data_IF_769711733678
#
_entry.id   IF_769711733678
#
_cell.length_a   1.000
_cell.length_b   1.000
_cell.length_c   1.000
_cell.angle_alpha   90.00
_cell.angle_beta   90.00
_cell.angle_gamma   90.00
#
_symmetry.space_group_name_H-M   'P 1'
#
loop_
_entity.id
_entity.type
_entity.pdbx_description
1 polymer ?
#
# COMPACT_ATOMS: atom_id res chain seq x y z
N UNK A 1 8.05 -20.70 -25.44
CA UNK A 1 9.00 -19.95 -24.79
C UNK A 1 8.48 -18.35 -25.22
N UNK A 2 7.99 -18.22 -24.57
CA UNK A 2 7.60 -16.68 -23.81
C UNK A 2 7.56 -16.01 -22.67
N UNK A 3 9.35 -16.13 -22.10
CA UNK A 3 9.26 -16.11 -20.71
C UNK A 3 10.27 -14.82 -20.30
N UNK A 4 10.84 -13.96 -21.49
CA UNK A 4 11.05 -13.03 -21.36
C UNK A 4 11.10 -12.04 -22.62
N UNK A 5 9.88 -11.28 -22.41
CA UNK A 5 9.02 -9.96 -23.54
C UNK A 5 9.58 -8.83 -22.56
N UNK A 6 11.19 -8.53 -22.56
CA UNK A 6 11.40 -7.47 -21.93
C UNK A 6 11.22 -7.42 -20.17
N UNK A 7 12.42 -6.59 -19.12
CA UNK A 7 11.48 -6.29 -17.81
C UNK A 7 10.62 -5.23 -17.86
N UNK A 8 9.70 -5.70 -18.62
CA UNK A 8 8.78 -4.37 -18.03
C UNK A 8 7.72 -5.04 -17.10
N UNK A 9 7.35 -4.32 -16.15
CA UNK A 9 6.67 -4.62 -14.71
C UNK A 9 5.26 -5.01 -15.38
N UNK A 10 4.78 -6.44 -14.84
CA UNK A 10 3.73 -6.77 -15.68
C UNK A 10 2.73 -6.36 -14.33
N UNK A 11 1.76 -5.63 -15.55
CA UNK A 11 0.78 -4.29 -14.72
C UNK A 11 -0.21 -5.32 -13.99
N UNK A 12 -0.86 -5.15 -13.08
CA UNK A 12 -2.01 -5.75 -12.12
C UNK A 12 -3.03 -5.00 -12.64
N UNK A 13 -3.80 -6.36 -12.58
CA UNK A 13 -5.07 -5.43 -12.63
C UNK A 13 -6.35 -5.17 -11.76
N UNK A 14 -7.38 -4.58 -11.37
CA UNK A 14 -8.30 -4.52 -10.18
C UNK A 14 -8.60 -6.15 -9.89
N UNK A 15 -8.80 -7.09 -10.64
CA UNK A 15 -9.12 -8.18 -10.63
C UNK A 15 -8.67 -9.48 -10.38
N UNK A 16 -6.91 -9.23 -10.90
CA UNK A 16 -6.02 -9.94 -10.81
C UNK A 16 -4.26 -8.92 -10.47
N UNK A 17 -4.49 -9.47 -9.56
CA UNK A 17 -2.92 -9.08 -8.64
C UNK A 17 -1.79 -10.12 -9.45
N UNK A 18 -0.14 -9.99 -10.06
CA UNK A 18 0.52 -10.37 -9.43
C UNK A 18 1.59 -10.14 -8.24
N UNK A 19 1.36 -9.64 -7.39
CA UNK A 19 1.70 -9.12 -5.98
C UNK A 19 0.92 -9.08 -4.94
N UNK A 20 1.00 -9.46 -4.03
CA UNK A 20 0.56 -9.56 -2.64
C UNK A 20 1.78 -9.26 -1.63
N UNK A 21 1.01 -8.86 -0.06
CA UNK A 21 2.68 -8.69 0.66
C UNK A 21 3.12 -9.65 0.98
N UNK A 22 4.96 -9.85 0.46
CA UNK A 22 5.65 -10.31 0.24
C UNK A 22 6.44 -11.11 1.59
N UNK A 23 6.42 -10.09 2.64
CA UNK A 23 7.10 -10.63 4.07
C UNK A 23 6.18 -10.13 5.05
N UNK A 24 5.45 -11.00 5.42
CA UNK A 24 4.47 -11.01 6.35
C UNK A 24 4.93 -11.83 8.02
N UNK A 25 5.79 -13.02 7.80
CA UNK A 25 6.65 -13.55 9.13
C UNK A 25 7.94 -13.15 9.22
N UNK A 26 8.39 -12.16 10.12
CA UNK A 26 9.82 -11.64 10.38
C UNK A 26 10.35 -12.69 11.36
N UNK A 27 9.33 -13.61 12.33
CA UNK A 27 10.26 -14.65 12.88
C UNK A 27 9.06 -15.68 12.93
N UNK A 28 9.48 -17.06 13.04
CA UNK A 28 8.87 -18.09 12.90
C UNK A 28 8.17 -18.64 14.65
N UNK A 29 7.08 -19.36 14.52
CA UNK A 29 6.52 -20.31 15.67
C UNK A 29 6.32 -21.16 15.11
N UNK A 30 5.68 -21.88 15.68
CA UNK A 30 4.60 -23.36 15.29
C UNK A 30 3.11 -22.74 15.03
N UNK A 31 1.92 -23.02 14.25
CA UNK A 31 1.03 -22.12 13.91
C UNK A 31 -0.07 -23.72 14.18
N UNK A 32 -0.84 -23.24 14.56
CA UNK A 32 -2.17 -24.64 14.82
C UNK A 32 -2.06 -25.08 13.78
N UNK A 33 -2.61 -27.03 13.44
CA UNK A 33 -2.86 -27.24 12.27
C UNK A 33 -3.94 -27.48 12.57
N UNK A 34 -5.17 -26.67 13.00
CA UNK A 34 -6.55 -27.48 12.32
C UNK A 34 -6.93 -26.73 10.87
N UNK A 35 -8.24 -28.16 10.99
CA UNK A 35 -8.94 -28.11 9.52
C UNK A 35 -9.90 -26.56 9.84
N UNK A 36 -9.61 -25.46 9.53
CA UNK A 36 -11.11 -24.69 8.72
C UNK A 36 -11.37 -24.54 7.62
N UNK A 37 -12.74 -24.19 7.79
CA UNK A 37 -13.18 -24.11 6.15
C UNK A 37 -13.37 -22.24 6.59
N UNK A 38 -13.26 -21.79 4.84
CA UNK A 38 -13.49 -20.52 4.40
C UNK A 38 -15.05 -19.72 4.73
N UNK A 39 -14.91 -18.92 4.72
CA UNK A 39 -16.47 -18.58 4.96
C UNK A 39 -17.01 -17.85 4.01
N UNK A 40 -18.19 -19.11 3.39
CA UNK A 40 -18.62 -18.88 1.64
C UNK A 40 -19.21 -17.82 1.08
N UNK A 41 -19.48 -17.10 2.72
CA UNK A 41 -20.64 -15.57 2.31
C UNK A 41 -19.71 -14.59 1.93
N UNK A 42 -18.39 -14.43 2.12
CA UNK A 42 -17.24 -13.65 1.60
C UNK A 42 -16.97 -13.44 0.47
N UNK A 43 -16.88 -12.28 0.18
CA UNK A 43 -16.89 -11.88 -1.36
C UNK A 43 -15.36 -11.98 -1.92
N UNK A 44 -15.40 -12.40 -3.09
CA UNK A 44 -14.35 -12.35 -3.93
C UNK A 44 -14.05 -10.70 -3.90
N UNK A 45 -12.08 -11.23 -3.79
CA UNK A 45 -11.59 -9.57 -3.49
C UNK A 45 -10.77 -9.41 -5.21
N UNK A 46 -9.91 -10.26 -5.78
CA UNK A 46 -8.82 -10.18 -5.97
C UNK A 46 -8.38 -11.85 -6.34
N UNK A 47 -8.05 -12.40 -7.81
CA UNK A 47 -6.83 -13.19 -8.01
C UNK A 47 -5.67 -13.04 -8.30
N UNK A 48 -4.87 -14.11 -7.28
CA UNK A 48 -3.78 -14.41 -7.87
C UNK A 48 -2.78 -14.87 -8.90
N UNK A 49 -2.04 -14.69 -9.44
CA UNK A 49 -1.63 -15.35 -10.65
C UNK A 49 -1.14 -16.25 -9.98
N UNK A 50 -0.81 -16.57 -9.01
CA UNK A 50 0.35 -18.14 -8.48
C UNK A 50 -0.52 -18.55 -7.05
N UNK A 51 -2.17 -18.11 -7.38
CA UNK A 51 -2.94 -19.23 -6.51
C UNK A 51 -3.79 -20.14 -6.88
N UNK A 52 -3.59 -20.43 -8.52
CA UNK A 52 -4.69 -21.23 -9.20
C UNK A 52 -5.67 -20.48 -9.08
N UNK A 53 -6.89 -21.30 -9.40
CA UNK A 53 -8.38 -20.80 -10.05
C UNK A 53 -9.23 -20.64 -9.20
N UNK A 54 -9.14 -19.47 -8.74
CA UNK A 54 -10.01 -19.30 -7.33
C UNK A 54 -10.15 -17.69 -7.25
N UNK A 55 -10.80 -17.00 -6.40
CA UNK A 55 -10.54 -15.72 -5.92
C UNK A 55 -10.53 -15.84 -4.89
N UNK A 56 -9.44 -14.75 -3.76
CA UNK A 56 -8.93 -14.05 -2.79
C UNK A 56 -10.13 -14.00 -1.86
N UNK A 57 -10.46 -14.78 -0.70
CA UNK A 57 -11.75 -13.68 0.21
C UNK A 57 -10.96 -13.25 1.38
N UNK A 58 -10.16 -13.78 1.62
CA UNK A 58 -9.39 -13.75 2.95
C UNK A 58 -7.20 -13.06 2.71
N UNK A 59 -7.15 -12.19 2.37
CA UNK A 59 -5.87 -12.02 2.03
C UNK A 59 -5.07 -12.00 3.11
N UNK A 60 -3.46 -12.06 2.23
CA UNK A 60 -2.67 -12.51 3.91
C UNK A 60 -2.35 -11.24 4.30
N UNK A 61 -2.21 -11.35 5.50
CA UNK A 61 -2.19 -10.32 6.51
C UNK A 61 -3.29 -9.74 7.68
N UNK A 62 -4.36 -10.09 7.10
CA UNK A 62 -5.82 -9.54 7.81
C UNK A 62 -5.91 -10.86 8.89
N UNK A 63 -6.49 -9.79 10.02
CA UNK A 63 -6.84 -10.65 11.17
C UNK A 63 -8.12 -11.25 10.99
N UNK A 64 -7.77 -12.49 11.27
CA UNK A 64 -9.45 -13.68 11.21
C UNK A 64 -9.88 -14.31 12.50
N UNK A 65 -10.98 -14.25 12.71
CA UNK A 65 -11.53 -14.74 13.44
C UNK A 65 -12.63 -16.02 13.41
N UNK A 66 -12.93 -16.70 14.48
CA UNK A 66 -14.10 -17.74 14.07
C UNK A 66 -15.69 -17.23 14.19
N UNK A 67 -16.47 -17.47 12.47
CA UNK A 67 -17.51 -17.06 12.65
C UNK A 67 -18.52 -17.43 13.67
N UNK A 68 -19.22 -16.42 13.95
CA UNK A 68 -19.97 -16.64 15.27
C UNK A 68 -21.76 -16.77 14.88
N UNK A 69 -21.82 -16.83 13.27
CA UNK A 69 -23.42 -16.75 12.51
C UNK A 69 -22.42 -17.14 11.27
N UNK A 70 -22.85 -18.54 10.83
CA UNK A 70 -22.17 -18.93 9.85
C UNK A 70 -23.20 -19.65 8.78
N UNK A 71 -24.63 -18.72 8.95
CA UNK A 71 -25.79 -19.70 8.41
C UNK A 71 -26.11 -20.98 8.30
N UNK A 72 -25.37 -21.71 8.90
CA UNK A 72 -25.48 -23.27 9.25
C UNK A 72 -26.51 -23.69 10.30
N UNK A 73 -27.12 -24.63 10.19
CA UNK A 73 -28.34 -25.05 10.86
C UNK A 73 -28.39 -24.82 12.27
N UNK A 74 -27.09 -24.58 13.61
CA UNK A 74 -27.33 -24.23 14.73
C UNK A 74 -26.81 -23.04 14.69
N UNK A 75 -26.52 -22.19 13.53
CA UNK A 75 -25.54 -21.07 13.92
C UNK A 75 -24.44 -20.88 14.64
N UNK A 76 -23.58 -21.68 15.14
CA UNK A 76 -22.61 -21.74 16.18
C UNK A 76 -21.04 -21.94 15.65
N UNK A 77 -20.95 -21.33 14.29
CA UNK A 77 -19.64 -20.76 13.54
C UNK A 77 -19.17 -22.28 13.39
N UNK A 78 -19.61 -23.29 12.49
CA UNK A 78 -19.71 -24.58 12.34
C UNK A 78 -20.37 -25.17 10.98
N UNK A 79 -19.33 -25.32 9.76
CA UNK A 79 -20.02 -25.76 8.38
C UNK A 79 -19.77 -27.17 8.17
N UNK A 80 -20.73 -28.25 7.46
CA UNK A 80 -20.38 -29.16 7.04
C UNK A 80 -19.04 -29.22 6.18
N UNK A 81 -18.12 -29.98 5.99
CA UNK A 81 -17.36 -29.95 5.00
C UNK A 81 -17.75 -30.92 4.19
N UNK A 82 -17.47 -30.45 2.57
CA UNK A 82 -17.80 -30.98 1.50
C UNK A 82 -17.64 -32.72 1.43
N UNK A 83 -16.23 -32.92 1.92
CA UNK A 83 -15.86 -34.36 1.66
C UNK A 83 -16.64 -35.58 2.53
N UNK A 84 -16.18 -34.67 4.34
CA UNK A 84 -16.64 -35.96 5.37
C UNK A 84 -17.83 -35.82 5.85
N UNK A 85 -18.66 -34.18 5.69
CA UNK A 85 -19.51 -34.36 5.51
C UNK A 85 -19.67 -33.51 7.68
N UNK A 86 -18.54 -33.67 8.20
CA UNK A 86 -18.28 -33.36 9.16
C UNK A 86 -17.79 -31.68 9.79
N UNK A 87 -18.82 -31.32 10.48
CA UNK A 87 -18.91 -29.92 11.25
C UNK A 87 -17.37 -29.43 11.17
N UNK A 88 -16.91 -28.38 10.90
CA UNK A 88 -15.38 -27.79 10.70
C UNK A 88 -16.08 -26.17 10.89
N UNK A 89 -15.06 -25.59 11.96
CA UNK A 89 -15.60 -24.29 12.36
C UNK A 89 -14.84 -23.13 11.44
N UNK A 90 -15.60 -22.56 10.67
CA UNK A 90 -15.36 -21.29 10.00
C UNK A 90 -14.39 -20.21 10.03
N UNK A 91 -13.35 -20.48 9.04
CA UNK A 91 -12.62 -18.62 9.65
C UNK A 91 -13.85 -17.10 8.93
N UNK A 92 -13.16 -16.30 9.21
CA UNK A 92 -14.01 -15.35 9.27
C UNK A 92 -13.09 -14.00 9.06
N UNK A 93 -13.33 -12.94 8.47
CA UNK A 93 -12.76 -11.19 8.85
C UNK A 93 -13.00 -11.32 10.31
N UNK A 94 -11.98 -10.80 11.16
CA UNK A 94 -12.15 -10.24 12.58
C UNK A 94 -12.60 -8.80 12.34
N UNK A 95 -13.82 -8.56 12.84
CA UNK A 95 -14.81 -7.37 12.75
C UNK A 95 -14.28 -6.54 13.52
N UNK A 96 -13.31 -6.58 14.84
CA UNK A 96 -13.10 -5.93 16.39
C UNK A 96 -14.47 -5.85 17.24
N UNK A 97 -15.01 -7.32 17.25
CA UNK A 97 -16.10 -7.11 17.93
C UNK A 97 -17.54 -5.90 17.52
N UNK A 98 -17.67 -5.95 16.18
CA UNK A 98 -18.39 -5.16 15.81
C UNK A 98 -19.37 -5.42 14.84
N UNK A 99 -20.68 -5.67 14.81
CA UNK A 99 -21.55 -6.10 13.95
C UNK A 99 -21.42 -5.35 12.66
N UNK A 100 -21.20 -5.93 11.33
CA UNK A 100 -20.85 -5.46 10.07
C UNK A 100 -21.76 -6.08 9.06
N UNK A 101 -22.63 -4.84 8.33
CA UNK A 101 -23.42 -5.08 7.22
C UNK A 101 -22.58 -5.16 6.18
N UNK A 102 -22.96 -6.39 5.14
CA UNK A 102 -21.51 -6.67 4.26
C UNK A 102 -22.73 -7.40 3.09
N UNK A 103 -22.18 -7.03 1.79
CA UNK A 103 -22.99 -8.05 0.41
C UNK A 103 -22.04 -9.06 0.49
N UNK A 104 -22.84 -10.34 0.55
CA UNK A 104 -21.78 -11.43 0.57
C UNK A 104 -21.43 -11.64 -1.27
N UNK A 105 -21.08 -12.86 -1.52
CA UNK A 105 -20.92 -13.35 -2.88
C UNK A 105 -21.99 -13.59 -3.74
N UNK A 106 -23.26 -14.08 -2.88
CA UNK A 106 -24.66 -14.23 -3.77
C UNK A 106 -25.05 -12.58 -4.05
N UNK A 107 -24.39 -11.86 -3.71
CA UNK A 107 -24.91 -10.38 -4.03
C UNK A 107 -26.21 -10.16 -2.90
N UNK A 108 -26.26 -11.17 -1.46
CA UNK A 108 -27.03 -10.63 -0.68
C UNK A 108 -26.48 -10.36 0.85
N UNK A 109 -27.59 -9.22 1.12
CA UNK A 109 -26.99 -8.73 2.23
C UNK A 109 -26.87 -9.55 3.63
N UNK A 110 -26.07 -9.66 3.97
CA UNK A 110 -25.28 -10.32 5.71
C UNK A 110 -24.51 -9.53 6.71
N UNK A 111 -25.22 -9.58 7.62
CA UNK A 111 -24.91 -9.43 8.66
C UNK A 111 -23.50 -10.16 9.41
N UNK A 112 -22.15 -9.76 9.48
CA UNK A 112 -21.18 -10.71 9.90
C UNK A 112 -21.18 -10.26 11.71
N UNK A 113 -21.93 -10.71 12.54
CA UNK A 113 -21.75 -10.64 13.85
C UNK A 113 -20.50 -10.49 14.90
N UNK A 114 -20.77 -9.51 15.72
CA UNK A 114 -19.57 -9.13 16.27
C UNK A 114 -18.83 -10.65 16.88
N UNK A 115 -17.24 -10.74 16.38
CA UNK A 115 -16.63 -12.12 16.63
C UNK A 115 -14.66 -11.56 17.26
N UNK A 116 -14.86 -12.73 17.62
CA UNK A 116 -13.45 -12.19 18.44
C UNK A 116 -12.12 -12.75 17.49
N UNK A 117 -11.19 -11.90 17.31
CA UNK A 117 -10.06 -12.09 16.61
C UNK A 117 -9.25 -13.24 17.22
N UNK A 118 -8.46 -14.54 16.52
CA UNK A 118 -8.07 -14.90 16.93
C UNK A 118 -6.05 -15.55 16.28
N UNK A 119 -6.00 -14.68 15.48
CA UNK A 119 -5.12 -14.40 15.17
C UNK A 119 -5.18 -13.10 13.20
N UNK A 120 -3.41 -13.69 12.53
CA UNK A 120 -3.76 -13.20 11.45
C UNK A 120 -3.57 -14.61 10.16
N UNK A 121 -4.28 -14.13 8.81
CA UNK A 121 -4.05 -14.99 7.97
C UNK A 121 -2.78 -15.22 7.29
N UNK A 122 -1.90 -16.21 7.35
CA UNK A 122 -0.34 -16.75 6.65
C UNK A 122 -0.52 -16.27 5.23
N UNK A 123 -1.14 -16.47 4.37
CA UNK A 123 -1.46 -16.74 3.20
C UNK A 123 -2.62 -15.95 2.75
N UNK A 124 -2.58 -15.77 1.58
CA UNK A 124 -3.94 -15.93 0.77
C UNK A 124 -4.86 -16.87 0.82
N UNK A 125 -6.45 -16.79 1.41
CA UNK A 125 -7.22 -17.87 1.27
C UNK A 125 -8.23 -17.24 0.24
N UNK A 126 -8.21 -18.44 -0.60
CA UNK A 126 -9.38 -18.94 -1.22
C UNK A 126 -10.64 -19.30 -1.19
N UNK A 127 -11.77 -18.51 -1.81
CA UNK A 127 -12.58 -19.51 -1.78
C UNK A 127 -12.90 -20.94 -1.62
N UNK A 128 -13.82 -21.47 -0.86
CA UNK A 128 -13.89 -22.99 -0.91
C UNK A 128 -14.67 -23.63 -2.17
N UNK A 129 -14.29 -24.35 -2.94
CA UNK A 129 -14.94 -24.86 -3.95
C UNK A 129 -14.34 -26.47 -4.23
N UNK A 130 -15.53 -27.33 -4.82
CA UNK A 130 -15.59 -28.29 -4.98
C UNK A 130 -13.77 -28.64 -6.26
N UNK A 131 -12.55 -29.16 -5.90
CA UNK A 131 -11.52 -28.94 -6.69
C UNK A 131 -10.68 -30.56 -6.26
N UNK A 132 -10.27 -31.24 -7.03
CA UNK A 132 -9.35 -32.02 -6.74
C UNK A 132 -8.36 -32.25 -5.50
N UNK A 133 -8.25 -31.25 -5.21
CA UNK A 133 -7.12 -31.21 -4.01
C UNK A 133 -8.13 -31.16 -2.99
N UNK A 134 -9.21 -30.75 -2.53
CA UNK A 134 -9.88 -30.69 -1.56
C UNK A 134 -10.18 -29.23 -0.45
N UNK A 135 -9.60 -28.42 -1.52
CA UNK A 135 -9.45 -26.90 -1.20
C UNK A 135 -8.43 -26.72 -0.88
N UNK A 136 -8.10 -25.42 -0.34
CA UNK A 136 -6.78 -24.78 0.60
C UNK A 136 -7.12 -24.88 2.08
N UNK A 137 -6.20 -25.76 2.86
CA UNK A 137 -6.32 -25.52 4.43
C UNK A 137 -5.78 -23.84 4.91
N UNK A 138 -6.49 -23.39 5.53
CA UNK A 138 -6.29 -22.15 6.20
C UNK A 138 -5.12 -22.28 7.00
N UNK A 139 -4.52 -21.27 7.19
CA UNK A 139 -3.01 -21.22 8.38
C UNK A 139 -2.81 -19.82 8.35
N UNK A 140 -3.55 -20.27 10.28
CA UNK A 140 -3.66 -18.94 11.24
C UNK A 140 -2.69 -18.95 12.24
N UNK A 141 -2.13 -17.24 11.77
CA UNK A 141 -0.85 -16.94 12.74
C UNK A 141 -1.05 -16.21 14.27
N UNK A 142 -0.63 -16.56 15.47
CA UNK A 142 -1.03 -16.43 16.80
C UNK A 142 0.35 -16.12 17.50
N UNK A 143 0.94 -16.72 18.02
CA UNK A 143 2.17 -16.32 18.31
C UNK A 143 3.73 -15.88 17.77
N UNK A 144 3.34 -15.20 16.64
CA UNK A 144 4.86 -15.47 15.62
C UNK A 144 4.56 -13.14 15.42
N UNK A 145 5.92 -13.27 15.41
CA UNK A 145 6.05 -11.70 14.68
C UNK A 145 6.41 -11.88 13.27
N UNK A 146 5.31 -10.63 12.93
CA UNK A 146 4.65 -9.86 11.81
C UNK A 146 5.22 -8.96 11.70
N UNK A 147 5.07 -8.29 10.11
CA UNK A 147 5.14 -7.25 9.48
C UNK A 147 4.45 -6.84 8.75
N UNK A 148 3.82 -5.57 8.48
CA UNK A 148 3.01 -4.95 7.76
C UNK A 148 3.69 -3.73 7.49
N UNK A 149 3.10 -3.52 6.13
CA UNK A 149 3.21 -2.05 5.28
C UNK A 149 2.38 -0.98 6.33
N UNK A 150 3.00 -0.25 6.95
CA UNK A 150 2.84 1.10 7.62
C UNK A 150 2.19 2.27 6.67
N UNK A 151 1.08 2.17 6.40
CA UNK A 151 0.31 2.95 5.71
C UNK A 151 -0.78 4.18 6.75
N UNK A 152 -0.35 5.09 7.15
CA UNK A 152 -1.16 6.27 8.44
C UNK A 152 -2.74 6.33 8.04
N UNK A 153 -2.97 6.71 6.53
CA UNK A 153 -3.74 6.84 5.96
C UNK A 153 -5.03 5.67 5.99
N UNK A 154 -6.13 5.96 6.88
CA UNK A 154 -7.23 4.67 6.23
C UNK A 154 -7.43 5.01 4.63
N UNK A 155 -7.84 6.16 3.93
CA UNK A 155 -7.85 5.99 2.91
C UNK A 155 -7.00 5.19 1.88
N UNK A 156 -5.68 5.34 1.85
CA UNK A 156 -4.68 4.71 1.04
C UNK A 156 -4.62 3.05 1.22
N UNK A 157 -4.71 2.88 2.79
CA UNK A 157 -4.76 1.38 3.80
C UNK A 157 -5.78 0.77 2.73
N UNK A 158 -7.28 1.41 2.20
CA UNK A 158 -8.40 0.64 1.97
C UNK A 158 -8.34 0.06 0.35
N UNK A 159 -7.39 1.23 -0.18
CA UNK A 159 -6.97 1.37 -1.51
C UNK A 159 -6.11 -0.85 -1.99
N UNK A 160 -5.59 -1.17 -0.47
CA UNK A 160 -4.98 -2.22 -0.94
C UNK A 160 -5.74 -3.42 -0.31
N UNK A 161 -5.84 -4.36 -0.78
CA UNK A 161 -7.00 -5.31 -0.70
C UNK A 161 -5.86 -6.75 0.57
N UNK A 162 -4.88 -6.24 0.63
CA UNK A 162 -3.92 -7.54 1.34
C UNK A 162 -4.07 -6.60 3.18
N UNK A 163 -3.46 -7.62 3.82
CA UNK A 163 -3.34 -6.58 5.40
C UNK A 163 -2.10 -5.51 5.25
N UNK A 164 -2.69 -4.62 5.89
CA UNK A 164 -1.94 -3.28 6.36
C UNK A 164 -2.30 -2.73 7.93
N UNK A 165 -0.94 -1.51 8.18
CA UNK A 165 -1.39 -0.90 9.74
C UNK A 165 -1.58 0.42 9.27
N UNK A 166 -2.90 0.86 9.72
CA UNK A 166 -2.99 2.68 9.73
C UNK A 166 -3.47 2.87 11.33
N UNK A 167 -3.15 4.04 10.89
CA UNK A 167 -3.46 4.90 12.28
C UNK A 167 -4.80 4.89 12.49
N UNK A 168 -5.49 5.15 13.38
CA UNK A 168 -7.40 5.58 13.78
C UNK A 168 -7.20 7.10 13.53
N UNK A 169 -6.01 7.48 14.34
CA UNK A 169 -6.45 9.07 14.21
C UNK A 169 -4.60 9.19 13.80
N UNK A 170 -4.38 10.03 12.88
CA UNK A 170 -2.99 10.34 12.09
C UNK A 170 -2.39 11.40 13.32
N UNK A 171 -3.09 12.13 13.91
CA UNK A 171 -2.53 12.94 14.96
C UNK A 171 -1.91 12.17 16.14
N UNK A 172 -1.80 11.05 16.13
CA UNK A 172 -1.42 10.12 17.09
C UNK A 172 -1.16 8.80 16.66
N UNK A 173 0.58 8.98 16.12
CA UNK A 173 0.95 7.67 15.59
C UNK A 173 1.03 6.81 16.58
N UNK A 174 1.21 5.29 15.70
CA UNK A 174 1.56 4.28 16.25
C UNK A 174 3.01 4.24 16.95
N UNK A 175 2.93 3.58 18.64
CA UNK A 175 4.32 3.76 19.35
C UNK A 175 4.85 2.59 19.47
N UNK A 176 5.94 1.93 19.73
CA UNK A 176 6.07 0.69 20.29
C UNK A 176 5.87 0.66 21.56
N UNK A 177 5.07 -0.51 22.19
CA UNK A 177 4.41 -1.01 23.08
C UNK A 177 2.49 -0.85 23.09
N UNK A 178 2.24 -0.31 21.77
CA UNK A 178 0.93 0.04 21.75
C UNK A 178 0.22 -1.82 21.54
N UNK A 179 -1.01 -1.33 21.81
CA UNK A 179 -1.76 -2.93 21.19
C UNK A 179 -2.44 -2.91 20.38
N UNK A 180 -2.65 -3.58 19.67
CA UNK A 180 -3.06 -4.20 18.06
C UNK A 180 -4.39 -4.79 18.53
N UNK A 181 -5.19 -4.26 17.36
CA UNK A 181 -6.86 -4.98 17.23
C UNK A 181 -6.88 -4.74 15.57
N UNK A 182 -8.15 -5.70 15.11
CA UNK A 182 -8.65 -5.81 13.93
C UNK A 182 -9.80 -4.05 14.12
N UNK A 183 -9.63 -3.67 12.42
CA UNK A 183 -10.64 -3.32 11.96
C UNK A 183 -11.81 -4.03 11.95
N UNK A 184 -12.82 -3.40 11.51
CA UNK A 184 -14.28 -4.00 10.84
C UNK A 184 -13.76 -5.07 9.76
N UNK A 185 -12.68 -5.21 9.41
CA UNK A 185 -12.68 -5.53 7.24
C UNK A 185 -10.95 -6.51 8.07
N UNK A 186 -10.69 -6.58 8.95
CA UNK A 186 -9.50 -7.58 9.22
C UNK A 186 -8.27 -6.74 9.27
N UNK A 187 -8.04 -5.47 8.79
CA UNK A 187 -6.75 -4.69 8.99
C UNK A 187 -6.46 -4.63 10.31
N UNK A 188 -5.05 -3.93 10.53
CA UNK A 188 -4.27 -3.92 11.76
C UNK A 188 -4.29 -2.53 12.37
N UNK A 189 -5.04 -2.53 13.59
CA UNK A 189 -5.52 -0.93 14.04
C UNK A 189 -4.51 -0.92 15.55
N UNK A 190 -4.36 0.20 16.24
CA UNK A 190 -4.33 0.54 17.53
C UNK A 190 -5.26 0.38 18.29
N UNK A 191 -5.49 -0.44 18.96
CA UNK A 191 -6.48 -1.25 20.34
C UNK A 191 -6.34 0.28 21.64
N UNK A 192 -6.97 1.52 21.26
CA UNK A 192 -7.06 2.71 21.93
C UNK A 192 -7.27 2.53 23.57
N UNK A 193 -6.32 2.19 24.46
CA UNK A 193 -6.79 1.94 25.50
C UNK A 193 -6.26 3.20 26.24
N UNK A 194 -5.45 4.34 26.00
CA UNK A 194 -5.43 5.72 26.69
C UNK A 194 -6.48 6.78 26.41
N UNK A 195 -6.78 7.07 24.99
CA UNK A 195 -8.51 7.54 25.27
C UNK A 195 -9.24 7.36 26.41
N UNK A 196 -9.59 5.88 26.25
CA UNK A 196 -10.94 5.42 27.10
C UNK A 196 -9.80 5.58 28.94
N UNK A 197 -9.03 5.68 29.09
CA UNK A 197 -8.19 5.71 30.22
C UNK A 197 -8.60 7.09 30.50
N UNK A 198 -8.00 8.13 29.88
CA UNK A 198 -8.52 9.43 29.49
C UNK A 198 -9.88 10.20 30.45
N UNK A 199 -10.51 9.61 29.52
CA UNK A 199 -11.99 9.81 30.04
C UNK A 199 -12.19 8.98 31.10
N UNK A 200 -11.98 8.11 31.84
CA UNK A 200 -11.89 7.62 32.98
C UNK A 200 -10.88 8.34 34.17
N UNK A 201 -10.12 9.08 33.74
CA UNK A 201 -9.50 9.78 34.79
C UNK A 201 -10.06 11.58 34.61
N UNK A 202 -10.85 11.90 34.10
CA UNK A 202 -11.43 12.96 33.52
C UNK A 202 -12.46 13.37 34.91
N UNK A 203 -12.26 14.36 35.66
CA UNK A 203 -13.06 14.96 36.12
C UNK A 203 -14.45 15.82 35.57
N UNK A 204 -14.45 16.06 34.36
CA UNK A 204 -15.75 16.65 33.74
C UNK A 204 -16.62 15.53 33.00
N UNK A 205 -15.83 14.32 32.66
CA UNK A 205 -16.69 13.09 32.34
C UNK A 205 -17.46 12.55 33.36
N UNK A 206 -18.97 12.59 32.80
CA UNK A 206 -20.29 12.23 33.64
C UNK A 206 -20.27 10.42 33.44
N UNK A 207 -20.77 10.13 34.36
CA UNK A 207 -21.21 8.60 34.79
C UNK A 207 -21.17 7.83 33.76
N UNK A 208 -22.49 7.93 33.11
CA UNK A 208 -22.61 7.09 32.24
C UNK A 208 -21.29 7.42 30.77
N UNK A 209 -20.89 8.29 30.41
CA UNK A 209 -19.21 8.19 29.98
C UNK A 209 -18.22 7.55 30.22
N UNK A 210 -18.15 7.46 31.76
CA UNK A 210 -17.39 6.36 32.24
C UNK A 210 -18.07 4.91 32.49
N UNK A 211 -18.97 4.45 32.56
CA UNK A 211 -19.64 3.21 32.13
C UNK A 211 -19.19 2.77 30.76
N UNK A 212 -19.79 3.68 29.36
CA UNK A 212 -19.64 3.01 28.66
C UNK A 212 -17.64 3.22 28.20
N UNK A 213 -16.90 3.77 28.46
CA UNK A 213 -15.58 3.64 28.58
C UNK A 213 -15.16 2.07 29.15
N UNK A 214 -15.61 2.10 30.63
CA UNK A 214 -15.11 0.20 31.15
C UNK A 214 -15.81 -0.29 30.33
N UNK A 215 -17.01 -0.92 29.58
CA UNK A 215 -17.79 -1.48 28.96
C UNK A 215 -16.67 -1.28 27.16
N UNK A 216 -16.34 -0.54 26.66
CA UNK A 216 -15.60 -0.25 25.60
C UNK A 216 -13.82 -0.54 25.89
N UNK A 217 -13.52 -0.70 27.04
CA UNK A 217 -12.41 -1.18 27.77
C UNK A 217 -12.41 -2.31 28.05
N UNK A 218 -12.87 -3.10 28.15
CA UNK A 218 -13.76 -4.62 28.23
C UNK A 218 -13.34 -5.31 26.89
N UNK A 219 -14.48 -4.49 26.01
CA UNK A 219 -14.36 -4.89 24.59
C UNK A 219 -13.20 -5.07 23.64
N UNK A 220 -11.99 -3.68 23.89
CA UNK A 220 -10.99 -3.70 23.29
C UNK A 220 -9.68 -4.74 24.24
N UNK A 221 -9.99 -5.35 25.52
CA UNK A 221 -9.25 -6.41 25.95
C UNK A 221 -9.37 -7.96 25.01
N UNK A 222 -10.74 -8.31 24.76
CA UNK A 222 -10.53 -9.19 24.35
C UNK A 222 -10.84 -8.99 22.41
N UNK A 223 -10.73 -8.19 22.35
CA UNK A 223 -9.87 -7.81 20.69
C UNK A 223 -8.26 -7.55 20.62
N UNK A 224 -7.34 -7.28 21.69
CA UNK A 224 -6.45 -7.37 21.60
C UNK A 224 -5.80 -8.78 20.95
N UNK A 225 -4.45 -8.62 19.72
CA UNK A 225 -4.44 -9.81 19.05
C UNK A 225 -2.60 -9.64 19.30
N UNK A 226 -2.30 -8.63 19.55
CA UNK A 226 -1.16 -8.56 19.52
C UNK A 226 -0.20 -7.17 20.17
N UNK A 227 0.75 -7.01 20.19
CA UNK A 227 1.52 -5.85 20.69
C UNK A 227 3.02 -5.22 19.83
N UNK A 228 2.72 -3.77 19.41
CA UNK A 228 3.68 -3.44 18.53
C UNK A 228 5.15 -3.51 19.22
N UNK A 229 5.84 -4.00 18.41
CA UNK A 229 7.47 -4.30 19.06
C UNK A 229 8.05 -2.87 18.30
N UNK A 230 8.01 -3.17 16.76
CA UNK A 230 9.09 -2.09 16.68
C UNK A 230 8.06 -0.90 15.26
N UNK A 231 8.39 -0.17 15.37
CA UNK A 231 7.67 0.75 14.08
C UNK A 231 9.24 1.09 13.48
N UNK A 232 9.35 0.92 12.24
CA UNK A 232 10.30 1.33 11.00
C UNK A 232 9.51 2.81 9.94
N UNK A 233 10.08 3.48 9.98
CA UNK A 233 9.33 4.82 9.17
C UNK A 233 10.55 5.21 8.44
N UNK A 234 11.85 4.75 8.79
CA UNK A 234 12.43 4.99 7.57
C UNK A 234 12.61 4.70 6.34
N UNK A 235 12.16 4.88 5.49
CA UNK A 235 11.92 4.47 4.29
C UNK A 235 13.56 4.48 3.51
N UNK A 236 13.63 3.05 3.10
CA UNK A 236 15.42 2.91 2.89
C UNK A 236 15.93 3.72 1.25
N UNK A 237 16.91 3.94 1.59
CA UNK A 237 17.67 3.07 0.20
C UNK A 237 18.59 2.14 1.19
N UNK A 238 18.16 0.38 0.53
CA UNK A 238 19.08 0.07 1.31
C UNK A 238 20.47 -0.68 1.14
N UNK A 239 20.94 -1.11 2.03
CA UNK A 239 22.19 -2.30 2.10
C UNK A 239 23.25 -0.66 1.49
N UNK A 240 24.63 -1.93 0.51
CA UNK A 240 25.64 -0.45 0.06
C UNK A 240 25.08 0.53 -0.95
N UNK A 241 23.81 0.48 -1.18
CA UNK A 241 23.16 1.55 -2.09
C UNK A 241 23.23 2.85 -1.57
N UNK A 242 22.59 3.00 -0.08
CA UNK A 242 22.74 4.17 0.89
C UNK A 242 24.42 4.89 0.69
N UNK A 243 25.48 3.84 0.67
CA UNK A 243 27.03 4.50 -0.04
C UNK A 243 27.49 4.82 -1.36
N UNK A 244 26.73 5.03 -1.80
CA UNK A 244 26.75 4.48 -3.39
C UNK A 244 26.05 6.25 -4.15
N UNK A 245 24.61 6.34 -3.03
CA UNK A 245 23.45 7.50 -3.26
C UNK A 245 24.14 8.81 -3.02
N UNK A 246 23.72 10.00 -3.80
CA UNK A 246 24.00 11.05 -3.66
C UNK A 246 23.22 11.46 -2.36
N UNK A 247 23.70 12.49 -1.44
CA UNK A 247 23.09 12.92 -0.23
C UNK A 247 22.10 13.81 -0.96
N UNK A 248 21.29 14.48 0.12
CA UNK A 248 20.50 15.37 -0.42
C UNK A 248 20.65 16.60 -0.84
N UNK A 249 21.83 17.12 -0.63
CA UNK A 249 22.48 18.64 -0.40
C UNK A 249 22.80 18.24 -2.27
N UNK A 250 23.04 17.30 -2.36
CA UNK A 250 24.05 16.73 -4.04
C UNK A 250 22.67 16.79 -4.99
N UNK A 251 21.58 16.20 -4.43
CA UNK A 251 20.54 15.95 -5.38
C UNK A 251 19.93 17.49 -5.64
N UNK A 252 19.59 18.09 -4.32
CA UNK A 252 19.25 19.47 -4.32
C UNK A 252 20.38 20.25 -5.13
N UNK A 253 21.58 20.32 -5.76
CA UNK A 253 22.48 20.86 -6.52
C UNK A 253 21.90 20.26 -7.86
N UNK A 254 21.68 19.27 -8.48
CA UNK A 254 21.37 18.60 -8.95
C UNK A 254 20.10 19.45 -10.07
N UNK A 255 18.70 19.11 -8.70
CA UNK A 255 17.86 19.64 -8.90
C UNK A 255 17.69 20.97 -9.33
N UNK A 256 18.46 22.03 -9.08
CA UNK A 256 18.66 23.30 -9.10
C UNK A 256 19.54 23.42 -10.65
N UNK A 257 20.16 22.49 -11.26
CA UNK A 257 21.01 22.68 -11.92
C UNK A 257 20.53 22.26 -13.76
N UNK A 258 19.62 21.41 -14.14
CA UNK A 258 18.95 21.15 -15.56
C UNK A 258 17.39 21.01 -15.35
N UNK A 259 16.77 21.31 -16.40
CA UNK A 259 15.97 21.18 -17.70
C UNK A 259 16.95 20.37 -18.20
N UNK A 260 16.33 19.88 -19.07
CA UNK A 260 17.00 19.28 -20.25
C UNK A 260 17.42 20.27 -21.38
N UNK A 261 18.41 20.75 -22.03
CA UNK A 261 18.27 21.54 -22.89
C UNK A 261 18.25 20.93 -24.02
N UNK A 262 18.19 21.62 -25.34
CA UNK A 262 17.54 20.74 -26.60
C UNK A 262 18.55 20.30 -27.57
N UNK A 263 19.71 20.20 -26.63
CA UNK A 263 20.78 19.42 -27.18
C UNK A 263 20.93 17.96 -26.61
N UNK A 264 20.26 17.57 -25.53
CA UNK A 264 19.95 16.30 -24.99
C UNK A 264 19.16 15.30 -25.87
N UNK A 265 18.47 16.18 -27.17
CA UNK A 265 17.57 15.84 -27.86
C UNK A 265 18.43 15.17 -29.37
N UNK A 266 19.41 13.99 -29.12
CA UNK A 266 20.23 13.51 -30.42
C UNK A 266 18.73 12.99 -31.04
N UNK A 267 19.49 13.44 -32.32
CA UNK A 267 18.91 13.28 -33.41
C UNK A 267 17.74 12.40 -34.15
N UNK A 268 16.24 13.22 -33.69
CA UNK A 268 15.24 12.94 -34.58
C UNK A 268 14.38 11.13 -34.53
N UNK A 269 15.41 10.37 -33.51
CA UNK A 269 15.13 9.02 -32.89
C UNK A 269 15.21 9.14 -31.39
N UNK A 270 13.85 8.73 -30.94
CA UNK A 270 13.97 8.78 -29.50
C UNK A 270 14.86 7.40 -29.35
N UNK A 271 15.65 7.29 -28.45
CA UNK A 271 17.13 6.58 -27.65
C UNK A 271 16.30 5.96 -26.65
N UNK A 272 15.52 4.69 -27.75
CA UNK A 272 14.42 3.81 -26.99
C UNK A 272 15.83 3.06 -26.17
N UNK A 273 15.64 2.23 -25.04
CA UNK A 273 16.65 1.11 -24.60
C UNK A 273 17.24 0.90 -25.35
N UNK A 274 19.30 0.46 -24.92
CA UNK A 274 19.62 1.21 -23.37
C UNK A 274 19.94 2.39 -23.03
N UNK A 275 19.52 3.27 -24.24
CA UNK A 275 20.35 4.76 -23.89
C UNK A 275 19.02 5.81 -23.25
N UNK A 276 18.21 5.73 -22.99
CA UNK A 276 17.67 6.73 -22.09
C UNK A 276 18.22 7.21 -21.08
N UNK A 277 18.44 8.23 -20.40
CA UNK A 277 18.62 8.66 -19.10
C UNK A 277 18.32 8.16 -17.93
N UNK A 278 16.56 7.86 -17.97
CA UNK A 278 16.05 6.82 -16.98
C UNK A 278 16.56 5.55 -16.92
N UNK A 279 17.27 5.09 -17.72
CA UNK A 279 18.06 3.46 -17.67
C UNK A 279 19.53 3.67 -17.41
N UNK A 280 20.11 5.09 -16.69
CA UNK A 280 21.55 5.00 -17.01
C UNK A 280 22.07 5.39 -15.85
N UNK A 281 22.49 4.12 -14.89
CA UNK A 281 23.00 4.21 -13.67
C UNK A 281 24.12 5.06 -13.18
N UNK A 282 25.19 5.33 -14.39
CA UNK A 282 26.08 6.44 -14.42
C UNK A 282 26.11 7.55 -15.58
N UNK A 283 25.91 8.90 -14.92
CA UNK A 283 26.02 9.91 -15.95
C UNK A 283 27.53 9.84 -16.35
N UNK A 284 27.72 9.87 -17.44
CA UNK A 284 28.91 10.26 -18.17
C UNK A 284 29.25 11.44 -18.10
N UNK A 285 28.16 12.52 -17.96
CA UNK A 285 28.13 14.02 -18.34
C UNK A 285 28.93 14.97 -17.08
N UNK A 286 28.02 14.59 -15.79
CA UNK A 286 28.33 14.35 -14.43
C UNK A 286 29.60 13.27 -13.91
N UNK A 287 29.89 12.43 -14.41
CA UNK A 287 30.72 11.61 -13.92
C UNK A 287 29.93 11.27 -12.39
N UNK A 288 28.65 11.16 -12.53
CA UNK A 288 27.97 10.85 -10.85
C UNK A 288 27.39 9.25 -11.46
N UNK A 289 27.20 8.20 -10.16
CA UNK A 289 26.65 6.99 -10.28
C UNK A 289 25.44 8.31 -9.85
N UNK A 290 23.90 7.09 -10.37
CA UNK A 290 22.66 7.43 -9.87
C UNK A 290 21.92 6.06 -9.69
N UNK A 291 22.09 5.36 -8.15
CA UNK A 291 21.08 4.39 -7.82
C UNK A 291 20.05 4.17 -8.11
N UNK A 292 19.82 3.38 -9.21
CA UNK A 292 17.99 2.91 -9.57
C UNK A 292 18.13 1.67 -9.06
N UNK A 293 16.58 1.68 -8.40
CA UNK A 293 16.17 0.22 -8.02
C UNK A 293 15.71 -0.58 -8.69
N UNK A 294 15.94 -2.19 -9.11
CA UNK A 294 14.80 -2.66 -10.22
C UNK A 294 13.82 -2.52 -10.03
N UNK A 295 13.42 -1.98 -11.63
CA UNK A 295 12.19 -1.29 -11.90
C UNK A 295 10.79 -2.20 -11.50
N UNK A 296 9.83 -1.80 -11.09
CA UNK A 296 8.86 -2.76 -10.08
C UNK A 296 9.36 -3.76 -8.78
N UNK A 297 10.64 -4.10 -8.76
CA UNK A 297 10.87 -4.97 -7.44
C UNK A 297 11.32 -3.81 -6.35
N UNK A 298 12.50 -2.74 -6.45
CA UNK A 298 13.07 -1.88 -5.02
C UNK A 298 12.87 -0.91 -5.27
N UNK A 299 12.56 -0.85 -6.89
CA UNK A 299 12.52 1.34 -6.93
C UNK A 299 11.54 2.11 -6.29
N UNK A 300 10.29 1.51 -5.13
CA UNK A 300 9.48 1.93 -4.84
C UNK A 300 8.23 2.37 -5.87
N UNK A 301 8.16 1.38 -6.66
CA UNK A 301 7.37 1.50 -8.21
C UNK A 301 5.70 1.76 -7.85
N UNK A 302 4.88 1.86 -6.33
CA UNK A 302 3.90 2.30 -5.65
C UNK A 302 3.91 3.70 -4.76
N UNK A 303 5.12 3.95 -4.31
CA UNK A 303 5.02 5.23 -3.34
C UNK A 303 4.86 6.23 -4.27
N UNK A 304 3.95 7.17 -3.75
CA UNK A 304 4.14 8.53 -4.66
C UNK A 304 4.89 9.52 -3.87
N UNK A 305 5.92 10.03 -4.58
CA UNK A 305 6.85 11.39 -4.19
C UNK A 305 6.34 12.40 -4.59
N UNK A 306 5.96 13.44 -4.02
CA UNK A 306 5.94 15.32 -4.18
C UNK A 306 6.57 15.79 -4.85
N UNK A 307 7.18 16.32 -5.73
CA UNK A 307 7.88 17.38 -6.33
C UNK A 307 7.46 18.64 -6.58
N UNK A 308 7.61 19.78 -6.29
CA UNK A 308 7.19 21.34 -5.70
C UNK A 308 8.28 22.24 -6.85
N UNK A 309 7.17 22.55 -7.66
CA UNK A 309 8.01 23.78 -8.26
C UNK A 309 9.13 23.67 -8.81
N UNK A 310 9.13 22.13 -9.26
CA UNK A 310 10.75 22.01 -10.25
C UNK A 310 10.57 22.66 -11.50
N UNK A 311 12.32 23.38 -12.20
CA UNK A 311 11.82 24.17 -13.28
C UNK A 311 12.72 23.32 -14.53
N UNK A 312 11.17 23.30 -15.19
CA UNK A 312 11.51 22.55 -16.51
C UNK A 312 12.17 23.32 -17.76
N UNK A 313 12.03 24.67 -17.44
CA UNK A 313 12.73 25.56 -18.76
C UNK A 313 12.50 27.09 -18.49
N UNK A 314 12.73 27.33 -19.76
CA UNK A 314 11.97 29.17 -19.79
C UNK A 314 11.42 29.14 -20.95
N UNK A 315 10.18 30.13 -20.99
CA UNK A 315 10.06 30.77 -22.71
C UNK A 315 10.76 32.37 -22.63
N UNK A 316 11.00 31.92 -23.49
CA UNK A 316 11.85 33.46 -24.05
C UNK A 316 11.08 34.56 -24.55
N UNK A 317 11.24 35.84 -24.16
CA UNK A 317 10.36 36.84 -25.28
C UNK A 317 10.43 36.67 -26.51
N UNK A 318 8.83 36.65 -27.04
CA UNK A 318 8.59 36.99 -28.58
C UNK A 318 8.21 35.70 -29.15
N UNK A 319 8.37 34.08 -28.02
CA UNK A 319 8.21 33.06 -28.53
C UNK A 319 6.57 32.71 -28.36
N UNK A 320 6.17 32.67 -29.42
CA UNK A 320 4.88 31.98 -29.51
C UNK A 320 4.75 30.75 -29.91
N UNK A 321 3.61 29.62 -29.14
CA UNK A 321 3.38 28.51 -30.26
C UNK A 321 3.54 27.29 -29.54
N UNK A 322 3.40 26.03 -29.88
CA UNK A 322 3.72 24.85 -28.83
C UNK A 322 5.31 24.46 -28.65
N UNK A 323 5.28 24.67 -27.47
CA UNK A 323 7.26 23.85 -26.47
C UNK A 323 6.47 22.80 -25.81
N UNK A 324 7.49 22.03 -25.96
CA UNK A 324 7.17 20.94 -25.43
C UNK A 324 8.47 20.84 -24.22
N UNK A 325 8.18 20.34 -22.73
CA UNK A 325 8.96 20.30 -22.03
C UNK A 325 9.06 18.87 -21.49
N UNK A 326 10.15 18.70 -20.75
CA UNK A 326 10.47 16.85 -20.27
C UNK A 326 10.33 17.29 -18.57
N UNK A 327 10.02 16.46 -18.20
CA UNK A 327 9.97 15.96 -16.40
C UNK A 327 10.62 14.72 -16.55
N UNK A 328 11.74 14.93 -15.76
CA UNK A 328 12.76 13.84 -15.64
C UNK A 328 12.46 12.87 -14.56
N UNK A 329 11.79 13.13 -14.06
CA UNK A 329 10.78 12.11 -13.03
C UNK A 329 9.91 11.59 -13.40
N UNK A 330 9.47 10.04 -13.93
CA UNK A 330 9.14 9.55 -14.13
C UNK A 330 8.92 7.73 -13.43
N UNK A 331 8.14 7.07 -13.75
CA UNK A 331 6.58 8.01 -14.40
C UNK A 331 5.66 8.30 -13.68
N UNK A 332 5.11 9.81 -14.11
CA UNK A 332 4.13 10.84 -13.66
C UNK A 332 2.83 9.69 -12.81
N UNK A 333 2.17 10.82 -12.08
CA UNK A 333 1.14 10.22 -11.65
C UNK A 333 -0.34 11.09 -12.00
N UNK A 334 -1.34 9.90 -12.83
CA UNK A 334 -1.98 10.77 -13.53
C UNK A 334 -3.23 11.81 -12.82
N UNK A 335 -3.19 12.67 -13.31
CA UNK A 335 -3.90 14.27 -12.74
C UNK A 335 -3.48 14.75 -11.67
N UNK A 336 -1.54 14.79 -11.39
CA UNK A 336 -0.97 14.77 -9.89
C UNK A 336 -0.10 16.05 -10.96
N UNK A 337 -0.64 16.39 -12.09
CA UNK A 337 0.53 17.71 -12.94
C UNK A 337 0.46 18.76 -12.76
N UNK A 338 0.50 20.05 -11.86
CA UNK A 338 0.29 21.29 -11.87
C UNK A 338 1.52 21.90 -12.50
N UNK A 339 1.22 23.14 -13.87
CA UNK A 339 1.99 23.47 -14.47
C UNK A 339 2.24 24.57 -14.15
N UNK A 340 3.07 25.79 -13.74
CA UNK A 340 3.00 27.18 -13.65
C UNK A 340 3.88 27.93 -15.02
N UNK A 341 3.75 28.88 -15.33
CA UNK A 341 4.10 29.62 -15.95
C UNK A 341 4.27 30.91 -15.97
N UNK A 342 5.29 31.68 -15.21
CA UNK A 342 5.57 32.94 -14.55
C UNK A 342 4.87 33.50 -13.29
N UNK A 343 4.57 31.64 -12.90
CA UNK A 343 3.94 32.29 -11.61
C UNK A 343 2.55 31.53 -11.80
N UNK A 344 2.11 32.28 -12.79
CA UNK A 344 0.52 30.97 -13.23
C UNK A 344 0.33 29.99 -13.55
N UNK A 345 -0.36 29.52 -13.09
CA UNK A 345 -1.10 28.27 -13.07
C UNK A 345 -1.88 27.91 -14.74
N UNK A 346 -0.83 26.86 -15.50
CA UNK A 346 -1.43 27.18 -17.40
C UNK A 346 -1.70 25.17 -17.41
N UNK A 347 -2.75 25.20 -17.62
CA UNK A 347 -3.35 23.81 -18.22
C UNK A 347 -2.37 23.58 -19.84
N UNK A 348 -2.17 22.18 -19.55
CA UNK A 348 -1.31 21.44 -20.78
C UNK A 348 -2.08 20.97 -21.81
N UNK A 349 -1.65 21.28 -23.09
CA UNK A 349 -1.74 21.05 -24.39
C UNK A 349 -2.07 18.87 -24.61
N UNK A 350 -1.31 18.52 -23.46
CA UNK A 350 -1.21 17.14 -24.01
C UNK A 350 -0.01 16.80 -22.37
N UNK A 351 -0.07 15.87 -21.86
CA UNK A 351 0.67 15.39 -20.74
C UNK A 351 0.90 14.12 -21.14
N UNK A 352 2.18 13.53 -21.25
CA UNK A 352 2.40 11.86 -21.69
C UNK A 352 2.63 11.31 -20.10
N UNK A 353 1.77 10.70 -19.29
CA UNK A 353 2.68 10.27 -18.39
C UNK A 353 3.50 9.43 -17.71
N UNK A 354 3.38 8.75 -18.52
CA UNK A 354 4.78 7.55 -18.65
C UNK A 354 6.53 7.85 -19.06
N UNK A 355 6.43 9.01 -20.20
CA UNK A 355 7.39 9.30 -20.39
C UNK A 355 7.93 10.92 -19.99
N UNK A 356 6.72 11.57 -19.27
CA UNK A 356 6.86 12.74 -18.65
C UNK A 356 7.06 13.88 -19.96
N UNK A 357 6.59 14.04 -20.76
CA UNK A 357 6.36 14.77 -21.84
C UNK A 357 5.27 15.89 -21.65
N UNK A 358 5.55 17.06 -21.52
CA UNK A 358 4.66 17.98 -21.43
C UNK A 358 4.41 18.87 -22.51
N UNK A 359 3.25 19.09 -23.32
CA UNK A 359 3.13 20.19 -24.50
C UNK A 359 2.26 21.45 -23.73
N UNK A 360 2.78 22.66 -24.00
CA UNK A 360 1.71 23.69 -23.27
C UNK A 360 2.20 24.61 -24.76
N UNK A 361 0.91 24.89 -25.17
CA UNK A 361 0.64 26.23 -25.95
C UNK A 361 1.00 27.64 -24.88
N UNK A 362 2.04 28.03 -25.56
CA UNK A 362 2.88 29.57 -24.37
C UNK A 362 2.75 30.98 -25.62
N UNK A 363 2.47 31.77 -24.94
CA UNK A 363 2.84 32.95 -25.77
C UNK A 363 3.13 33.98 -25.35
N UNK A 364 4.89 34.19 -24.98
CA UNK A 364 5.36 34.91 -24.05
C UNK A 364 5.67 36.74 -25.04
N UNK A 365 4.54 37.54 -24.92
CA UNK A 365 4.37 39.00 -25.64
C UNK A 365 5.52 39.78 -24.28
N UNK A 366 5.72 39.48 -23.43
CA UNK A 366 6.52 40.27 -22.40
C UNK A 366 8.43 40.44 -23.01
N UNK A 367 8.83 41.33 -22.14
CA UNK A 367 10.25 41.58 -22.51
C UNK A 367 11.00 40.73 -21.65
N UNK A 368 10.69 39.31 -20.91
CA UNK A 368 11.56 38.60 -20.19
C UNK A 368 11.29 37.48 -20.07
N UNK A 369 12.59 36.53 -20.14
CA UNK A 369 11.99 34.96 -20.37
C UNK A 369 10.79 35.01 -18.61
N UNK A 370 10.43 33.73 -19.38
CA UNK A 370 9.00 33.26 -18.29
C UNK A 370 10.09 32.09 -17.95
N UNK A 371 9.78 31.91 -16.68
CA UNK A 371 10.38 30.25 -15.81
C UNK A 371 9.36 29.63 -16.18
N UNK A 372 9.03 28.31 -16.64
CA UNK A 372 8.03 26.87 -16.67
C UNK A 372 8.45 26.21 -15.43
N UNK A 373 7.65 26.06 -14.42
CA UNK A 373 7.87 24.81 -13.07
C UNK A 373 6.72 24.22 -12.97
N UNK A 374 7.00 22.78 -12.71
CA UNK A 374 5.74 21.88 -12.23
C UNK A 374 5.89 21.15 -10.90
N UNK A 375 4.89 21.43 -10.59
CA UNK A 375 4.54 20.49 -9.30
C UNK A 375 3.54 19.18 -9.61
N UNK A 376 4.67 18.55 -9.39
CA UNK A 376 3.70 16.64 -9.88
C UNK A 376 4.41 15.65 -8.65
N UNK A 377 3.53 14.61 -9.06
CA UNK A 377 3.94 13.51 -7.89
C UNK A 377 4.50 12.19 -8.85
N UNK A 378 5.17 11.64 -8.60
CA UNK A 378 6.38 10.69 -9.02
C UNK A 378 6.46 9.13 -8.69
N UNK A 379 6.20 7.95 -9.24
CA UNK A 379 6.17 6.57 -8.69
C UNK A 379 7.87 6.40 -9.15
N UNK A 380 8.53 5.17 -8.55
CA UNK A 380 9.61 4.70 -8.83
C UNK A 380 11.04 5.36 -8.39
N UNK A 381 10.74 6.53 -7.38
CA UNK A 381 11.85 7.43 -7.19
C UNK A 381 12.76 6.66 -5.82
N UNK A 382 12.14 5.89 -5.32
CA UNK A 382 12.87 5.34 -4.05
C UNK A 382 13.62 4.37 -4.43
N UNK A 383 14.98 4.19 -4.47
CA UNK A 383 15.82 3.08 -4.87
C UNK A 383 15.92 2.20 -3.65
N UNK A 384 15.62 0.81 -3.64
CA UNK A 384 15.48 0.24 -1.93
C UNK A 384 15.07 0.15 -1.38
N UNK A 385 13.31 0.27 -1.56
CA UNK A 385 12.35 0.28 -0.57
C UNK A 385 12.24 -1.01 -0.97
N UNK A 386 12.17 -2.29 0.28
CA UNK A 386 11.71 -3.46 0.18
C UNK A 386 10.02 -3.62 -0.76
N UNK A 387 9.91 -5.08 -1.20
CA UNK A 387 8.90 -5.25 -2.16
C UNK A 387 7.31 -5.11 -1.18
N UNK A 388 7.88 -5.49 0.41
CA UNK A 388 6.62 -5.57 1.26
C UNK A 388 6.29 -4.39 1.47
N UNK A 389 7.15 -3.27 1.37
CA UNK A 389 6.01 -2.02 1.89
C UNK A 389 6.37 -1.12 0.79
N UNK A 390 6.41 -1.66 -0.29
CA UNK A 390 6.20 -0.68 -1.91
C UNK A 390 4.53 -0.52 -2.35
N UNK A 391 3.50 0.26 -1.47
CA UNK A 391 2.51 0.69 -1.47
C UNK A 391 2.02 2.11 -1.17
N UNK A 392 0.91 2.38 -2.14
CA UNK A 392 0.64 3.51 -2.33
C UNK A 392 0.62 4.13 -0.69
N UNK A 393 1.32 5.41 -0.50
CA UNK A 393 0.65 6.01 0.96
C UNK A 393 1.90 5.36 2.21
N UNK A 394 2.46 4.15 1.71
CA UNK A 394 3.45 3.61 2.58
C UNK A 394 4.71 4.29 3.27
N UNK A 395 4.56 4.64 4.38
CA UNK A 395 5.80 5.44 4.92
C UNK A 395 6.92 4.18 5.63
N UNK A 396 6.86 2.71 5.72
CA UNK A 396 7.42 2.19 6.14
C UNK A 396 6.76 0.52 6.85
N UNK A 397 7.18 0.16 7.77
CA UNK A 397 6.32 -0.76 8.38
C UNK A 397 6.53 -1.18 10.01
N UNK A 398 5.16 -1.60 10.08
CA UNK A 398 4.93 -1.59 11.59
C UNK A 398 5.27 -3.18 11.67
N UNK A 399 5.99 -3.74 12.94
CA UNK A 399 6.31 -5.11 13.30
C UNK A 399 5.18 -5.43 14.62
N UNK A 400 4.78 -6.26 14.69
CA UNK A 400 3.41 -7.25 15.89
C UNK A 400 3.95 -8.59 16.56
N UNK A 401 4.24 -8.63 17.36
CA UNK A 401 4.44 -9.78 18.55
C UNK A 401 3.14 -9.89 18.69
N UNK A 402 2.24 -11.13 17.86
CA UNK A 402 1.11 -11.76 18.19
C UNK A 402 1.19 -12.48 19.40
N UNK A 403 -0.04 -12.41 20.24
CA UNK A 403 -0.15 -12.59 21.85
C UNK A 403 -1.18 -13.49 21.86
N UNK A 404 -1.97 -14.06 21.14
CA UNK A 404 -2.90 -14.77 20.90
C UNK A 404 -3.19 -16.72 20.93
#
# INVERSE_FOLDING_TARGET
>A
MALFKGATPVLDTKDQYFRSNTKLQAGTHDSPGEKFLVDPRLKGLFRYHFGGDGWVVIPKGRAVAISTDDGGEFKNGTINDFDANVQRPVLTLANGGKDVLEVGKSGQDHTRTANKAIGVAYGNLYEEFVDGFNGMQPTVENEIYIELPYIPSRANAEEIEWGSFYDKDIDKPVKHGDYVMSDENGRLIVADFEAQRDVLKSTEATADQKFAAIAEISRLQEQVIGQVWAVETNLPPQGWLQWVGSTDEQLAEIDSSSGMTADDIQDNKFPGYPYEKTYRNFDAKSSKYYPQGIPGLTNGSRIEVPFKDVLLGSVNPGSSGKQYYRIEKTPLVEGSVEIKVGGQVVEPANIHYESGLVTLEVNNTGNSPQEVTASFKATGQLPGVPTGWDWKGSVGAVRILLQK
#
